data_IF_746396125941
#
_entry.id   IF_746396125941
#
_cell.length_a   1.000
_cell.length_b   1.000
_cell.length_c   1.000
_cell.angle_alpha   90.00
_cell.angle_beta   90.00
_cell.angle_gamma   90.00
#
_symmetry.space_group_name_H-M   'P 1'
#
loop_
_entity.id
_entity.type
_entity.pdbx_description
1 polymer ?
#
# COMPACT_ATOMS: atom_id res chain seq x y z
N UNK A 1 -14.08 -7.70 40.87
CA UNK A 1 -14.98 -6.40 40.88
C UNK A 1 -15.75 -6.10 39.64
N UNK A 2 -16.79 -6.06 40.19
CA UNK A 2 -17.74 -6.05 39.00
C UNK A 2 -17.91 -4.35 38.79
N UNK A 3 -17.81 -4.23 37.67
CA UNK A 3 -17.61 -2.94 36.86
C UNK A 3 -18.56 -1.86 36.79
N UNK A 4 -17.97 -0.68 37.20
CA UNK A 4 -19.80 0.31 37.83
C UNK A 4 -20.92 0.13 36.73
N UNK A 5 -20.82 -0.12 35.59
CA UNK A 5 -21.52 -0.25 34.42
C UNK A 5 -22.60 -0.83 34.32
N UNK A 6 -22.18 -2.36 35.24
CA UNK A 6 -22.52 -3.61 34.85
C UNK A 6 -23.60 -3.54 36.02
N UNK A 7 -23.31 -2.52 37.51
CA UNK A 7 -24.15 -2.36 38.18
C UNK A 7 -25.36 -1.22 38.17
N UNK A 8 -25.03 -0.49 37.61
CA UNK A 8 -26.14 0.23 36.74
C UNK A 8 -26.99 -0.34 35.53
N UNK A 9 -26.14 -1.34 34.74
CA UNK A 9 -27.52 -2.23 34.04
C UNK A 9 -28.21 -2.93 35.11
N UNK A 10 -27.51 -3.57 36.10
CA UNK A 10 -28.79 -4.61 37.16
C UNK A 10 -29.50 -3.50 37.97
N UNK A 11 -29.84 -2.49 37.53
CA UNK A 11 -30.91 -1.28 38.45
C UNK A 11 -30.46 -1.07 39.40
N UNK A 12 -29.03 -0.94 39.92
CA UNK A 12 -28.31 -0.95 41.05
C UNK A 12 -28.44 0.59 41.00
N UNK A 13 -28.84 1.42 42.03
CA UNK A 13 -28.17 2.67 42.06
C UNK A 13 -27.45 2.91 43.27
N UNK A 14 -26.31 3.37 42.86
CA UNK A 14 -24.83 3.70 43.85
C UNK A 14 -25.37 4.95 44.61
N UNK A 15 -24.80 4.82 45.98
CA UNK A 15 -25.23 5.78 47.27
C UNK A 15 -24.58 7.43 46.88
N UNK A 16 -23.35 7.07 46.18
CA UNK A 16 -22.82 8.21 45.55
C UNK A 16 -23.28 9.24 44.57
N UNK A 17 -24.00 8.31 43.91
CA UNK A 17 -25.15 8.89 42.47
C UNK A 17 -26.47 9.92 43.41
N UNK A 18 -27.02 9.63 44.49
CA UNK A 18 -27.78 10.24 45.34
C UNK A 18 -27.86 10.89 46.04
N UNK A 19 -28.49 12.45 46.23
CA UNK A 19 -28.06 13.68 46.80
C UNK A 19 -28.59 13.45 48.07
N UNK A 20 -27.73 14.02 48.91
CA UNK A 20 -28.04 13.66 50.45
C UNK A 20 -29.36 14.52 50.57
N UNK A 21 -30.53 13.78 51.30
CA UNK A 21 -31.86 13.85 51.61
C UNK A 21 -32.75 13.43 50.51
N UNK A 22 -32.44 13.01 49.42
CA UNK A 22 -33.28 12.27 48.80
C UNK A 22 -33.94 10.68 49.28
N UNK A 23 -35.51 10.11 48.87
CA UNK A 23 -35.48 8.85 48.69
C UNK A 23 -34.39 8.48 47.62
N UNK A 24 -33.80 7.24 47.51
CA UNK A 24 -32.93 6.63 46.51
C UNK A 24 -34.41 6.00 45.42
N UNK A 25 -35.58 5.88 46.23
CA UNK A 25 -36.56 5.24 45.22
C UNK A 25 -37.30 6.30 44.05
N UNK A 26 -37.08 7.10 44.51
CA UNK A 26 -37.41 8.48 43.56
C UNK A 26 -36.31 9.03 42.90
N UNK A 27 -35.08 8.80 42.85
CA UNK A 27 -33.89 9.03 42.21
C UNK A 27 -33.94 8.17 40.77
N UNK A 28 -34.20 8.84 39.68
CA UNK A 28 -33.82 8.84 37.98
C UNK A 28 -32.61 8.89 37.05
N UNK A 29 -31.81 8.21 37.39
CA UNK A 29 -30.46 8.65 36.52
C UNK A 29 -30.81 8.34 35.15
N UNK A 30 -30.43 9.45 34.61
CA UNK A 30 -30.19 9.13 33.19
C UNK A 30 -28.59 9.26 32.23
N UNK A 31 -28.67 7.98 31.75
CA UNK A 31 -27.59 7.56 31.32
C UNK A 31 -27.46 8.74 29.80
N UNK A 32 -26.72 9.25 29.68
CA UNK A 32 -26.47 10.12 28.21
C UNK A 32 -25.93 9.40 27.66
N UNK A 33 -26.60 9.11 25.98
CA UNK A 33 -25.93 8.55 25.29
C UNK A 33 -24.23 8.93 24.88
N UNK A 34 -23.42 8.23 25.12
CA UNK A 34 -22.11 8.90 24.84
C UNK A 34 -22.07 10.03 23.38
N UNK A 35 -21.47 11.03 23.69
CA UNK A 35 -22.01 12.36 23.65
C UNK A 35 -20.98 12.46 22.20
N UNK A 36 -19.95 11.68 21.94
CA UNK A 36 -19.38 10.96 20.82
C UNK A 36 -19.03 10.08 20.20
N UNK A 37 -19.64 9.89 18.79
CA UNK A 37 -19.65 8.95 17.83
C UNK A 37 -18.01 8.78 16.86
N UNK A 38 -17.37 9.65 17.30
CA UNK A 38 -16.25 10.05 16.42
C UNK A 38 -15.03 8.90 16.97
N UNK A 39 -15.06 7.88 17.39
CA UNK A 39 -14.09 6.91 17.57
C UNK A 39 -14.42 6.04 16.76
N UNK A 40 -15.66 5.25 16.72
CA UNK A 40 -16.22 4.22 16.02
C UNK A 40 -15.59 4.16 14.53
N UNK A 41 -16.22 6.04 14.35
CA UNK A 41 -16.45 6.22 12.95
C UNK A 41 -15.09 6.62 11.84
N UNK A 42 -13.65 6.99 13.37
CA UNK A 42 -12.99 7.26 12.72
C UNK A 42 -12.43 5.87 12.33
N UNK A 43 -12.36 4.81 13.30
CA UNK A 43 -12.20 3.65 12.93
C UNK A 43 -12.43 3.09 11.90
N UNK A 44 -13.39 3.17 11.36
CA UNK A 44 -14.05 2.62 10.49
C UNK A 44 -13.33 3.35 9.22
N UNK A 45 -13.33 4.90 8.97
CA UNK A 45 -13.06 5.02 7.98
C UNK A 45 -11.62 5.22 8.18
N UNK A 46 -10.65 5.34 9.04
CA UNK A 46 -9.27 4.91 8.10
C UNK A 46 -9.07 3.59 8.18
N UNK A 47 -9.61 2.55 8.66
CA UNK A 47 -9.78 1.04 7.70
C UNK A 47 -9.98 0.98 6.78
N UNK A 48 -10.94 1.75 6.10
CA UNK A 48 -11.26 1.85 4.76
C UNK A 48 -10.38 2.14 3.95
N UNK A 49 -10.05 3.80 4.07
CA UNK A 49 -8.93 4.12 3.51
C UNK A 49 -7.55 3.53 3.37
N UNK A 50 -7.10 2.70 4.29
CA UNK A 50 -5.98 2.10 4.27
C UNK A 50 -6.09 0.91 3.82
N UNK A 51 -6.99 0.20 3.64
CA UNK A 51 -7.41 -1.05 2.69
C UNK A 51 -7.89 -0.67 0.95
N UNK A 52 -8.04 0.11 1.12
CA UNK A 52 -8.02 1.14 -0.54
C UNK A 52 -7.00 1.18 -0.80
N UNK A 53 -6.06 2.03 0.22
CA UNK A 53 -4.28 1.88 -0.43
C UNK A 53 -3.09 0.89 -0.34
N UNK A 54 -3.57 0.05 0.62
CA UNK A 54 -2.95 -1.17 0.45
C UNK A 54 -3.02 -2.06 -0.87
N UNK A 55 -4.55 -2.28 -1.86
CA UNK A 55 -4.93 -2.56 -2.63
C UNK A 55 -4.37 -1.87 -3.76
N UNK A 56 -4.58 -0.76 -3.79
CA UNK A 56 -4.10 0.22 -4.87
C UNK A 56 -2.26 0.18 -4.74
N UNK A 57 -1.73 0.49 -3.61
CA UNK A 57 0.19 -0.10 -3.33
C UNK A 57 0.24 -1.31 -4.42
N UNK A 58 -0.41 -2.04 -4.05
CA UNK A 58 0.24 -3.38 -4.85
C UNK A 58 -0.36 -3.64 -5.72
N UNK A 59 -1.57 -3.03 -6.40
CA UNK A 59 -1.53 -3.40 -7.70
C UNK A 59 -0.56 -2.67 -8.70
N UNK A 60 -0.56 -1.79 -8.46
CA UNK A 60 0.14 -0.51 -8.72
C UNK A 60 2.06 -1.17 -8.83
N UNK A 61 2.53 -1.83 -7.60
CA UNK A 61 3.57 -2.75 -7.63
C UNK A 61 3.31 -3.67 -8.88
N UNK A 62 2.68 -4.68 -8.07
CA UNK A 62 2.96 -5.52 -9.48
C UNK A 62 2.79 -5.37 -10.41
N UNK A 63 1.37 -4.69 -11.57
CA UNK A 63 1.75 -4.20 -12.77
C UNK A 63 3.45 -3.22 -12.94
N UNK A 64 4.08 -2.31 -12.39
CA UNK A 64 5.07 -1.77 -12.65
C UNK A 64 6.21 -3.10 -12.92
N UNK A 65 6.16 -3.99 -12.17
CA UNK A 65 6.76 -5.57 -12.13
C UNK A 65 6.98 -5.96 -13.59
N UNK A 66 5.45 -6.16 -13.63
CA UNK A 66 5.02 -6.70 -15.24
C UNK A 66 5.39 -5.97 -16.51
N UNK A 67 5.27 -4.25 -16.35
CA UNK A 67 5.58 -3.51 -17.43
C UNK A 67 7.04 -3.68 -17.66
N UNK A 68 8.03 -3.93 -16.02
CA UNK A 68 9.21 -4.20 -16.43
C UNK A 68 9.76 -5.39 -17.21
N UNK A 69 8.56 -6.26 -17.06
CA UNK A 69 9.30 -7.36 -17.97
C UNK A 69 8.57 -7.91 -19.10
N UNK A 70 7.39 -6.93 -19.69
CA UNK A 70 6.94 -7.21 -20.80
C UNK A 70 8.27 -5.98 -21.89
N UNK A 71 8.66 -5.29 -21.17
CA UNK A 71 9.15 -4.09 -21.94
C UNK A 71 10.60 -4.66 -22.15
N UNK A 72 11.02 -5.24 -21.19
CA UNK A 72 12.84 -6.10 -21.78
C UNK A 72 12.38 -7.39 -22.55
N UNK A 73 11.28 -8.14 -22.36
CA UNK A 73 10.80 -9.03 -23.60
C UNK A 73 10.78 -8.24 -24.63
N UNK A 74 10.13 -7.01 -24.77
CA UNK A 74 9.84 -6.73 -25.69
C UNK A 74 11.19 -6.05 -26.46
N UNK A 75 12.22 -5.72 -25.76
CA UNK A 75 13.46 -4.89 -26.56
C UNK A 75 14.55 -6.26 -26.72
N UNK A 76 14.57 -7.19 -25.91
CA UNK A 76 15.24 -8.87 -26.58
C UNK A 76 14.76 -9.06 -27.43
N UNK A 77 13.45 -9.45 -27.87
CA UNK A 77 12.55 -10.16 -28.80
C UNK A 77 12.63 -8.72 -30.52
N UNK A 78 12.90 -7.63 -30.27
CA UNK A 78 13.32 -6.68 -31.37
C UNK A 78 14.87 -6.63 -31.41
N UNK A 79 15.60 -7.34 -30.56
CA UNK A 79 17.55 -7.09 -30.69
C UNK A 79 17.48 -8.42 -31.43
N UNK A 80 16.84 -9.20 -30.96
CA UNK A 80 17.46 -10.81 -31.52
C UNK A 80 17.51 -10.84 -32.76
N UNK A 81 16.25 -10.28 -33.78
CA UNK A 81 16.51 -10.37 -35.34
C UNK A 81 17.24 -9.18 -35.69
N UNK A 82 17.17 -7.94 -34.99
CA UNK A 82 18.38 -7.04 -35.44
C UNK A 82 19.75 -7.57 -35.40
N UNK A 83 19.70 -8.26 -34.65
CA UNK A 83 21.27 -8.85 -34.45
C UNK A 83 21.73 -10.19 -35.27
N UNK A 84 20.61 -11.21 -35.73
CA UNK A 84 20.14 -12.28 -36.46
C UNK A 84 20.00 -11.96 -37.55
N UNK A 85 19.09 -11.26 -38.06
CA UNK A 85 18.22 -11.20 -39.59
C UNK A 85 18.63 -9.47 -40.04
N UNK A 86 19.38 -8.65 -39.61
CA UNK A 86 19.45 -7.35 -40.14
C UNK A 86 20.61 -7.42 -40.45
N UNK A 87 21.76 -7.14 -41.48
CA UNK A 87 22.81 -6.76 -41.56
C UNK A 87 23.64 -6.16 -40.56
N UNK A 88 24.73 -6.86 -40.07
CA UNK A 88 25.10 -6.81 -38.78
C UNK A 88 26.26 -5.84 -39.78
N UNK A 89 25.93 -4.23 -39.43
CA UNK A 89 26.80 -3.02 -39.54
C UNK A 89 27.19 -2.97 -37.77
N UNK A 90 27.41 -3.83 -37.22
CA UNK A 90 28.46 -3.49 -36.07
C UNK A 90 29.46 -3.33 -37.03
N UNK A 91 29.73 -2.74 -37.92
CA UNK A 91 31.30 -3.00 -37.94
C UNK A 91 32.29 -2.27 -37.01
N UNK A 92 32.39 -3.39 -36.07
CA UNK A 92 33.79 -3.74 -35.25
C UNK A 92 34.64 -3.15 -36.17
N UNK A 93 34.95 -1.68 -35.84
CA UNK A 93 36.42 -1.17 -36.41
C UNK A 93 37.61 -1.91 -35.76
N UNK A 94 37.88 -3.00 -36.33
CA UNK A 94 39.01 -3.64 -36.81
C UNK A 94 39.81 -2.90 -37.82
N UNK A 95 40.12 -1.88 -36.99
CA UNK A 95 41.54 -1.21 -38.23
C UNK A 95 42.51 -2.20 -38.96
N UNK A 96 42.05 -2.89 -39.69
CA UNK A 96 43.42 -3.58 -40.46
C UNK A 96 44.60 -3.59 -40.62
N UNK A 97 45.84 -3.39 -40.19
CA UNK A 97 46.95 -2.97 -40.45
C UNK A 97 47.12 -2.80 -42.23
N UNK A 98 47.84 -1.62 -42.76
CA UNK A 98 47.92 -1.16 -44.21
C UNK A 98 49.19 -2.12 -44.27
N UNK A 99 49.26 -3.32 -45.06
CA UNK A 99 49.86 -4.22 -45.38
C UNK A 99 50.33 -3.33 -46.86
N UNK A 100 51.54 -2.44 -46.84
CA UNK A 100 52.12 -1.92 -47.33
C UNK A 100 53.26 -2.93 -48.39
N UNK A 101 52.92 -4.05 -49.46
CA UNK A 101 53.52 -4.26 -50.28
C UNK A 101 53.28 -3.77 -52.19
N UNK A 102 54.08 -2.40 -52.10
CA UNK A 102 54.35 -2.19 -53.73
C UNK A 102 56.01 -1.92 -53.47
N UNK A 103 57.16 -2.30 -53.91
CA UNK A 103 57.12 -2.89 -55.02
C UNK A 103 58.69 -2.66 -55.33
N UNK A 104 59.23 -3.88 -55.11
CA UNK A 104 60.33 -4.26 -55.70
C UNK A 104 60.96 -4.58 -57.14
N UNK A 105 61.32 -3.46 -57.95
CA UNK A 105 61.74 -3.39 -59.76
C UNK A 105 62.60 -3.54 -59.08
N UNK A 106 63.40 -4.52 -60.27
CA UNK A 106 64.62 -4.39 -60.87
C UNK A 106 65.12 -3.23 -61.46
#
# INVERSE_FOLDING_TARGET
MIRPDAQLRSGHIPADLIPPGTDPRQVVIIHTAPRSWTGPVLLVLVATVGLCGLVYVTTVAVLSLVQVAATTAAAIKTAVPTLVGGGGLITLAIKTPKTDRARTKR
#
